data_IF_322240349291
#
_entry.id   IF_322240349291
#
_cell.length_a   1.000
_cell.length_b   1.000
_cell.length_c   1.000
_cell.angle_alpha   90.00
_cell.angle_beta   90.00
_cell.angle_gamma   90.00
#
_symmetry.space_group_name_H-M   'P 1'
#
loop_
_entity.id
_entity.type
_entity.pdbx_description
1 polymer ?
#
# COMPACT_ATOMS: atom_id res chain seq x y z
N UNK A 1 -2.82 -13.81 0.91
CA UNK A 1 -2.37 -12.36 2.18
C UNK A 1 -3.52 -12.19 2.45
N UNK A 2 -4.06 -11.96 4.15
CA UNK A 2 -5.11 -11.26 4.27
C UNK A 2 -4.90 -9.47 3.92
N UNK A 3 -5.84 -9.66 2.91
CA UNK A 3 -6.95 -7.98 2.64
C UNK A 3 -6.54 -6.71 4.19
N UNK A 4 -7.32 -7.25 5.05
CA UNK A 4 -6.97 -6.48 6.16
C UNK A 4 -5.63 -5.96 7.08
N UNK A 5 -4.69 -7.31 6.15
CA UNK A 5 -3.66 -7.08 7.06
C UNK A 5 -2.81 -5.97 6.34
N UNK A 6 -2.65 -6.01 5.05
CA UNK A 6 -2.18 -5.07 4.35
C UNK A 6 -2.85 -3.95 4.10
N UNK A 7 -4.70 -3.50 4.53
CA UNK A 7 -5.02 -2.30 5.06
C UNK A 7 -4.23 -1.80 5.71
N UNK A 8 -4.07 -2.37 7.42
CA UNK A 8 -2.95 -1.47 8.28
C UNK A 8 -1.89 -1.22 8.26
N UNK A 9 -0.77 -1.91 7.23
CA UNK A 9 0.47 -1.64 6.88
C UNK A 9 0.42 -0.10 5.72
N UNK A 10 -0.39 -0.34 4.75
CA UNK A 10 -0.88 1.09 4.04
C UNK A 10 -1.16 2.11 4.79
N UNK A 11 -2.41 1.88 5.73
CA UNK A 11 -3.05 2.93 7.10
C UNK A 11 -1.97 3.47 7.51
N UNK A 12 -0.70 2.60 8.35
CA UNK A 12 0.42 3.09 8.93
C UNK A 12 1.58 3.80 8.10
N UNK A 13 1.65 3.48 6.59
CA UNK A 13 2.60 4.04 6.17
C UNK A 13 2.09 5.58 5.60
N UNK A 14 0.84 5.76 5.50
CA UNK A 14 -0.06 6.82 4.92
C UNK A 14 0.36 8.06 6.30
N UNK A 15 0.25 7.16 7.41
CA UNK A 15 0.18 8.30 8.50
C UNK A 15 1.28 8.94 8.39
N UNK A 16 2.45 8.59 8.14
CA UNK A 16 3.93 8.72 7.87
C UNK A 16 4.02 10.09 7.24
N UNK A 17 3.38 9.88 6.73
CA UNK A 17 3.35 11.15 5.37
C UNK A 17 1.71 12.54 5.98
N UNK A 18 1.39 12.20 7.39
CA UNK A 18 0.54 12.99 7.86
C UNK A 18 -0.89 12.81 7.28
N UNK A 19 -1.22 11.75 6.40
CA UNK A 19 -2.88 11.46 6.20
C UNK A 19 -3.52 11.07 7.27
N UNK A 20 -4.82 11.53 7.58
CA UNK A 20 -5.61 11.35 8.34
C UNK A 20 -6.05 9.76 8.34
N UNK A 21 -6.30 8.95 9.29
CA UNK A 21 -6.43 7.64 9.98
C UNK A 21 -7.63 7.22 9.12
N UNK A 22 -7.49 6.02 8.39
CA UNK A 22 -9.03 6.13 7.36
C UNK A 22 -8.99 6.78 6.38
N UNK A 23 -8.15 7.65 6.04
CA UNK A 23 -8.31 8.57 4.54
C UNK A 23 -8.70 7.53 3.41
N UNK A 24 -8.44 6.50 3.17
CA UNK A 24 -8.05 5.71 2.56
C UNK A 24 -9.48 4.07 2.97
N UNK A 25 -10.22 4.14 2.77
CA UNK A 25 -11.39 2.56 2.91
C UNK A 25 -11.03 2.01 2.43
N UNK A 26 -11.02 0.94 3.26
CA UNK A 26 -10.46 -0.46 2.79
C UNK A 26 -11.29 -0.97 1.73
N UNK A 27 -12.51 -0.46 1.99
CA UNK A 27 -13.61 -0.82 0.39
C UNK A 27 -13.21 0.08 -0.99
N UNK A 28 -12.26 1.46 -0.96
CA UNK A 28 -12.03 2.31 -1.88
C UNK A 28 -11.54 1.44 -3.05
N UNK A 29 -11.78 1.90 -4.39
CA UNK A 29 -10.82 1.78 -5.58
C UNK A 29 -9.30 1.76 -5.25
N UNK A 30 -9.50 3.32 -4.81
CA UNK A 30 -8.07 3.48 -4.39
C UNK A 30 -7.24 2.50 -3.68
N UNK A 31 -7.71 1.74 -2.40
CA UNK A 31 -6.99 0.81 -1.75
C UNK A 31 -7.13 -0.34 -2.59
N UNK A 32 -8.20 -0.79 -3.67
CA UNK A 32 -8.34 -2.19 -4.30
C UNK A 32 -6.32 -1.50 -5.56
N UNK A 33 -6.60 -0.80 -5.53
CA UNK A 33 -5.43 -0.64 -6.52
C UNK A 33 -3.67 -0.65 -6.04
N UNK A 34 -3.85 -0.05 -4.62
CA UNK A 34 -2.77 -0.97 -4.36
C UNK A 34 -2.50 -1.21 -3.61
N UNK A 35 -3.42 -2.23 -3.33
CA UNK A 35 -3.59 -3.71 -2.68
C UNK A 35 -3.37 -4.80 -4.21
N UNK A 36 -3.90 -4.39 -5.21
CA UNK A 36 -3.46 -5.07 -6.43
C UNK A 36 -1.99 -5.06 -6.59
N UNK A 37 -1.13 -3.66 -6.32
CA UNK A 37 -0.03 -3.48 -6.68
C UNK A 37 0.90 -4.29 -6.02
N UNK A 38 0.70 -4.11 -4.21
CA UNK A 38 1.13 -4.77 -3.58
C UNK A 38 1.38 -6.42 -3.78
N UNK A 39 0.39 -7.12 -4.25
CA UNK A 39 0.07 -8.63 -4.48
C UNK A 39 0.84 -8.53 -5.87
N UNK A 40 0.94 -7.71 -6.64
CA UNK A 40 1.98 -8.22 -7.29
C UNK A 40 3.20 -8.27 -8.01
N UNK A 41 3.63 -7.22 -6.78
CA UNK A 41 5.15 -6.83 -6.41
C UNK A 41 5.47 -8.22 -5.36
N UNK A 42 4.79 -8.86 -4.77
CA UNK A 42 5.22 -9.82 -3.47
C UNK A 42 4.80 -11.19 -4.70
N UNK A 43 3.81 -11.45 -5.62
CA UNK A 43 4.28 -12.22 -6.55
C UNK A 43 5.81 -12.43 -7.48
N UNK A 44 5.97 -11.46 -8.01
CA UNK A 44 7.56 -11.12 -8.36
C UNK A 44 8.49 -11.53 -7.79
N UNK A 45 8.19 -10.89 -6.56
CA UNK A 45 9.40 -10.57 -5.37
C UNK A 45 8.94 -11.36 -4.39
N UNK A 46 8.76 -13.11 -4.35
CA UNK A 46 8.25 -13.54 -2.87
C UNK A 46 9.17 -13.42 -1.95
N UNK A 47 10.41 -13.22 -2.18
CA UNK A 47 11.60 -12.86 -0.59
C UNK A 47 11.74 -11.49 -0.05
N UNK A 48 10.94 -10.89 -0.87
CA UNK A 48 10.78 -8.72 -0.71
C UNK A 48 9.93 -8.82 0.52
N UNK A 49 10.14 -8.29 1.74
CA UNK A 49 9.64 -7.62 2.80
C UNK A 49 8.21 -7.20 2.50
N UNK A 50 6.86 -7.80 3.04
CA UNK A 50 6.03 -7.38 2.69
C UNK A 50 5.72 -5.38 3.17
N UNK A 51 6.51 -4.87 4.21
CA UNK A 51 6.52 -4.02 4.61
C UNK A 51 7.03 -2.78 3.72
N UNK A 52 8.10 -3.53 2.77
CA UNK A 52 8.88 -2.32 1.97
C UNK A 52 8.14 -2.48 1.02
N UNK A 53 7.48 -3.00 0.58
CA UNK A 53 6.80 -2.89 -0.74
C UNK A 53 5.89 -2.57 -0.32
N UNK A 54 5.25 -2.60 0.59
CA UNK A 54 4.21 -1.40 1.01
C UNK A 54 4.58 -0.18 1.16
N UNK A 55 5.54 0.32 1.65
CA UNK A 55 6.51 1.44 1.91
C UNK A 55 6.70 2.05 0.92
N UNK A 56 7.19 1.58 -0.52
CA UNK A 56 7.31 1.90 -1.58
C UNK A 56 6.17 2.13 -2.56
N UNK A 57 5.07 1.29 -2.25
CA UNK A 57 4.12 1.30 -2.93
C UNK A 57 3.23 2.92 -2.67
N UNK A 58 3.24 3.08 -1.68
CA UNK A 58 2.39 4.04 -0.64
C UNK A 58 3.31 5.32 -0.83
N UNK A 59 4.39 5.13 -1.00
CA UNK A 59 5.44 6.09 -1.02
C UNK A 59 5.16 6.77 -2.89
N UNK A 60 4.93 5.97 -3.73
CA UNK A 60 4.49 6.37 -5.11
C UNK A 60 3.29 6.81 -5.22
N UNK A 61 2.42 6.74 -4.49
CA UNK A 61 0.75 7.20 -4.35
C UNK A 61 0.72 8.49 -3.81
N UNK A 62 1.89 8.67 -2.39
CA UNK A 62 1.78 10.22 -1.99
C UNK A 62 2.63 10.85 -3.00
N UNK A 63 3.49 10.67 -3.63
CA UNK A 63 4.07 11.49 -4.49
C UNK A 63 3.89 11.72 -5.55
N UNK A 64 3.03 11.10 -6.36
CA UNK A 64 2.02 10.87 -7.30
C UNK A 64 3.45 10.49 -8.72
N UNK A 65 4.07 9.53 -7.75
CA UNK A 65 4.97 8.93 -9.07
C UNK A 65 4.37 8.68 -9.71
N UNK A 66 4.91 8.62 -11.71
CA UNK A 66 4.80 8.50 -12.52
C UNK A 66 5.05 6.34 -12.44
N UNK A 67 5.72 6.04 -11.80
CA UNK A 67 6.25 4.34 -11.36
C UNK A 67 5.20 3.96 -10.49
N UNK A 68 4.44 4.39 -10.07
CA UNK A 68 2.77 3.99 -9.14
C UNK A 68 2.02 3.98 -10.61
#
# INVERSE_FOLDING_TARGET
>A
MERRYVYKMVQSCLGQYNWEKDSIPCESTEFAEIYEKVMNVKKEEPETNLHDIVSDIVYGYVTGSPYF
#
